data_IF_424201721028
#
_entry.id   IF_424201721028
#
_cell.length_a   1.000
_cell.length_b   1.000
_cell.length_c   1.000
_cell.angle_alpha   90.00
_cell.angle_beta   90.00
_cell.angle_gamma   90.00
#
_symmetry.space_group_name_H-M   'P 1'
#
loop_
_entity.id
_entity.type
_entity.pdbx_description
1 polymer ?
#
# COMPACT_ATOMS: atom_id res chain seq x y z
N UNK A 1 -8.92 15.16 22.10
CA UNK A 1 -9.28 15.56 20.89
C UNK A 1 -10.82 15.37 20.84
N UNK A 2 -11.34 16.09 20.18
CA UNK A 2 -12.88 16.28 19.73
C UNK A 2 -12.81 15.55 18.38
N UNK A 3 -13.36 14.60 17.91
CA UNK A 3 -13.60 13.78 16.49
C UNK A 3 -14.66 14.35 16.52
N UNK A 4 -15.42 14.67 15.50
CA UNK A 4 -17.25 14.85 14.89
C UNK A 4 -16.76 14.54 13.71
N UNK A 5 -18.39 13.58 13.31
CA UNK A 5 -18.50 13.22 11.81
C UNK A 5 -19.01 15.00 11.40
N UNK A 6 -19.67 14.65 9.95
CA UNK A 6 -20.02 15.40 9.06
C UNK A 6 -21.40 15.79 9.69
N UNK A 7 -22.00 15.44 10.58
CA UNK A 7 -23.10 15.83 11.03
C UNK A 7 -23.02 16.93 12.58
N UNK A 8 -21.62 17.00 12.67
CA UNK A 8 -21.25 17.53 13.99
C UNK A 8 -21.25 17.00 15.26
N UNK A 9 -22.12 15.93 15.66
CA UNK A 9 -22.18 14.54 16.43
C UNK A 9 -20.85 14.14 17.15
N UNK A 10 -20.63 14.52 18.66
CA UNK A 10 -19.07 14.36 19.02
C UNK A 10 -19.11 12.41 19.40
N UNK A 11 -17.97 11.57 18.97
CA UNK A 11 -17.68 10.33 19.07
C UNK A 11 -18.13 9.93 20.27
N UNK A 12 -18.00 10.45 21.72
CA UNK A 12 -19.38 9.89 22.75
C UNK A 12 -20.17 9.85 22.52
N UNK A 13 -21.21 10.34 21.82
CA UNK A 13 -22.26 10.71 21.57
C UNK A 13 -22.79 9.43 20.71
N UNK A 14 -21.91 9.28 19.64
CA UNK A 14 -22.05 7.74 19.08
C UNK A 14 -22.18 6.55 19.93
N UNK A 15 -21.38 6.98 21.01
CA UNK A 15 -20.97 5.30 21.79
C UNK A 15 -22.08 5.64 22.51
N UNK A 16 -22.38 6.37 22.97
CA UNK A 16 -24.03 6.50 24.50
C UNK A 16 -25.01 6.10 23.20
N UNK A 17 -25.13 6.36 21.98
CA UNK A 17 -26.29 5.65 21.45
C UNK A 17 -26.20 4.48 20.89
N UNK A 18 -25.28 3.81 20.72
CA UNK A 18 -24.69 2.39 20.44
C UNK A 18 -25.08 1.43 21.28
N UNK A 19 -24.99 2.40 23.13
CA UNK A 19 -25.03 1.42 24.38
C UNK A 19 -26.82 1.25 23.89
N UNK A 20 -27.38 2.45 24.23
CA UNK A 20 -28.80 2.85 24.41
C UNK A 20 -29.53 2.39 23.73
N UNK A 21 -29.31 2.15 22.29
CA UNK A 21 -29.99 2.30 21.14
C UNK A 21 -29.73 1.11 20.36
N UNK A 22 -28.85 0.38 20.46
CA UNK A 22 -28.48 -0.63 19.17
C UNK A 22 -29.08 -1.68 19.48
N UNK A 23 -29.67 -2.87 18.69
CA UNK A 23 -29.87 -4.04 19.39
C UNK A 23 -28.91 -5.16 19.93
N UNK A 24 -29.44 -5.83 20.21
CA UNK A 24 -28.40 -6.73 20.93
C UNK A 24 -27.93 -8.02 19.68
N UNK A 25 -27.05 -7.67 19.26
CA UNK A 25 -26.27 -9.00 18.90
C UNK A 25 -25.14 -9.75 19.20
N UNK A 26 -24.27 -10.43 18.16
CA UNK A 26 -23.12 -11.23 18.72
C UNK A 26 -22.22 -10.12 19.16
N UNK A 27 -22.29 -8.95 17.91
CA UNK A 27 -20.84 -7.91 18.28
C UNK A 27 -20.86 -7.05 19.59
N UNK A 28 -22.55 -6.81 19.68
CA UNK A 28 -22.60 -5.76 20.96
C UNK A 28 -22.03 -6.61 22.48
N UNK A 29 -22.78 -7.85 22.13
CA UNK A 29 -22.28 -8.88 23.50
C UNK A 29 -21.26 -9.12 23.20
N UNK A 30 -19.91 -9.64 22.44
CA UNK A 30 -18.76 -9.47 22.58
C UNK A 30 -17.73 -8.77 23.17
N UNK A 31 -18.45 -7.43 22.77
CA UNK A 31 -17.93 -5.71 22.92
C UNK A 31 -17.90 -5.57 24.43
N UNK A 32 -19.12 -6.00 25.20
CA UNK A 32 -19.42 -5.68 26.11
C UNK A 32 -19.31 -6.51 26.85
N UNK A 33 -18.27 -7.63 27.13
CA UNK A 33 -18.04 -8.32 27.91
C UNK A 33 -16.34 -8.26 27.47
N UNK A 34 -15.92 -7.95 26.61
CA UNK A 34 -14.39 -7.33 26.69
C UNK A 34 -13.83 -6.17 27.21
N UNK A 35 -15.17 -5.29 27.46
CA UNK A 35 -14.64 -3.93 27.80
C UNK A 35 -14.96 -4.09 29.39
N UNK A 36 -15.54 -4.93 30.13
CA UNK A 36 -16.16 -5.25 31.57
C UNK A 36 -14.87 -5.83 31.66
N UNK A 37 -14.20 -6.89 30.76
CA UNK A 37 -12.93 -7.67 31.12
C UNK A 37 -11.63 -6.68 31.32
N UNK A 38 -11.36 -5.57 29.88
CA UNK A 38 -9.95 -4.68 30.31
C UNK A 38 -10.35 -3.61 31.53
N UNK A 39 -11.90 -3.29 31.72
CA UNK A 39 -12.03 -2.53 32.68
C UNK A 39 -11.94 -2.58 34.34
N UNK A 40 -12.01 -3.91 34.88
CA UNK A 40 -11.80 -4.90 35.82
C UNK A 40 -10.63 -5.45 35.71
N UNK A 41 -9.77 -5.30 34.48
CA UNK A 41 -8.56 -6.46 34.06
C UNK A 41 -8.64 -7.89 35.20
N UNK A 42 -10.00 -8.27 34.58
CA UNK A 42 -10.37 -9.70 34.60
C UNK A 42 -10.41 -10.23 33.28
N UNK A 43 -9.72 -11.16 32.99
CA UNK A 43 -9.99 -11.94 31.56
C UNK A 43 -10.59 -13.19 32.14
N UNK A 44 -11.40 -13.86 30.65
CA UNK A 44 -11.34 -15.04 30.61
C UNK A 44 -12.73 -15.72 31.39
N UNK A 45 -11.90 -16.85 31.57
CA UNK A 45 -12.73 -18.28 32.59
C UNK A 45 -12.83 -17.35 33.83
N UNK A 46 -11.93 -16.25 34.34
CA UNK A 46 -12.13 -15.80 35.68
C UNK A 46 -13.49 -14.87 35.77
N UNK A 47 -14.07 -14.59 34.92
CA UNK A 47 -15.09 -13.58 34.83
C UNK A 47 -15.98 -14.24 35.51
N UNK A 48 -16.85 -13.50 36.28
CA UNK A 48 -17.96 -14.12 37.14
C UNK A 48 -19.24 -13.93 36.27
N UNK A 49 -20.80 -14.23 36.62
CA UNK A 49 -22.03 -13.98 36.73
C UNK A 49 -22.12 -12.67 37.43
N UNK A 50 -21.16 -12.00 38.43
CA UNK A 50 -21.68 -11.22 39.53
C UNK A 50 -21.36 -10.15 38.86
N UNK A 51 -19.94 -10.35 38.16
CA UNK A 51 -18.83 -9.43 37.59
C UNK A 51 -20.13 -8.52 36.45
N UNK A 52 -20.95 -9.25 35.22
CA UNK A 52 -22.26 -9.01 34.27
C UNK A 52 -22.99 -8.50 35.30
N UNK A 53 -23.52 -8.87 36.05
CA UNK A 53 -24.70 -8.39 36.60
C UNK A 53 -24.76 -6.74 37.60
N UNK A 54 -22.98 -6.60 37.71
CA UNK A 54 -22.45 -5.43 38.12
C UNK A 54 -22.53 -4.29 36.98
N UNK A 55 -22.02 -4.68 36.24
CA UNK A 55 -21.37 -3.85 35.05
C UNK A 55 -23.30 -3.22 34.31
N UNK A 56 -22.78 -1.83 33.66
CA UNK A 56 -23.18 -0.97 32.90
C UNK A 56 -23.92 -1.62 31.97
N UNK A 57 -23.84 -1.79 31.34
CA UNK A 57 -23.63 -2.45 30.11
C UNK A 57 -23.99 -3.98 29.65
N UNK A 58 -23.33 -5.18 30.11
CA UNK A 58 -22.91 -6.44 30.85
C UNK A 58 -25.03 -6.59 30.97
N UNK A 59 -25.14 -6.05 32.40
CA UNK A 59 -26.14 -6.65 33.10
C UNK A 59 -27.67 -6.19 31.83
N UNK A 60 -27.37 -5.66 30.90
CA UNK A 60 -28.89 -5.68 30.11
C UNK A 60 -28.60 -6.05 29.02
N UNK A 61 -27.39 -7.23 28.85
CA UNK A 61 -27.44 -8.50 27.81
C UNK A 61 -28.77 -9.77 27.74
N UNK A 62 -29.49 -10.13 26.87
CA UNK A 62 -30.64 -10.77 27.38
C UNK A 62 -30.38 -11.90 27.21
N UNK A 63 -31.46 -12.66 28.15
CA UNK A 63 -30.86 -14.22 28.88
C UNK A 63 -29.40 -14.47 29.41
N UNK A 64 -28.88 -13.35 29.91
CA UNK A 64 -27.88 -13.53 31.01
C UNK A 64 -27.96 -14.53 31.65
N UNK A 65 -26.90 -15.48 31.93
CA UNK A 65 -26.57 -16.35 32.65
C UNK A 65 -25.31 -16.90 33.04
N UNK A 66 -24.90 -18.07 33.88
CA UNK A 66 -23.84 -18.64 33.83
C UNK A 66 -22.67 -18.65 32.86
N UNK A 67 -23.66 -19.80 31.09
CA UNK A 67 -22.53 -19.92 30.47
C UNK A 67 -22.44 -18.70 29.45
N UNK A 68 -22.85 -17.56 29.82
CA UNK A 68 -22.82 -16.45 28.92
C UNK A 68 -21.43 -15.93 28.32
N UNK A 69 -20.22 -16.12 29.70
CA UNK A 69 -18.63 -15.83 29.51
C UNK A 69 -18.02 -16.90 28.23
N UNK A 70 -18.98 -17.86 28.84
CA UNK A 70 -18.22 -19.78 28.39
C UNK A 70 -18.22 -19.63 26.91
N UNK A 71 -19.03 -18.86 26.57
CA UNK A 71 -20.24 -19.27 25.30
C UNK A 71 -19.15 -17.68 24.10
N UNK A 72 -18.97 -16.48 24.46
CA UNK A 72 -18.31 -15.74 24.24
C UNK A 72 -17.03 -16.02 24.22
N UNK A 73 -16.23 -16.61 24.92
CA UNK A 73 -14.51 -17.30 24.97
C UNK A 73 -15.02 -18.04 23.77
N UNK A 74 -15.67 -19.02 23.42
CA UNK A 74 -16.04 -19.87 22.58
C UNK A 74 -16.16 -19.26 21.33
N UNK A 75 -16.65 -17.97 20.79
CA UNK A 75 -16.93 -17.62 20.14
C UNK A 75 -15.42 -16.88 19.54
N UNK A 76 -15.15 -16.15 20.39
CA UNK A 76 -14.01 -15.36 20.01
C UNK A 76 -12.29 -16.56 19.56
N UNK A 77 -12.37 -16.97 20.71
CA UNK A 77 -11.19 -18.49 20.11
C UNK A 77 -11.79 -19.04 19.38
N UNK A 78 -13.14 -19.44 18.22
CA UNK A 78 -13.34 -19.94 17.01
C UNK A 78 -12.82 -18.85 15.93
N UNK A 79 -13.02 -17.17 16.30
CA UNK A 79 -13.01 -16.87 15.33
C UNK A 79 -11.27 -16.24 15.37
N UNK A 80 -10.10 -16.19 15.80
CA UNK A 80 -8.97 -16.58 16.53
C UNK A 80 -8.57 -17.79 15.50
N UNK A 81 -8.60 -18.88 16.15
CA UNK A 81 -8.64 -20.34 15.13
C UNK A 81 -8.82 -19.48 13.25
N UNK A 82 -9.94 -19.31 13.19
CA UNK A 82 -10.71 -19.13 11.85
C UNK A 82 -9.45 -18.23 11.41
N UNK A 83 -9.00 -17.25 12.16
CA UNK A 83 -8.03 -16.18 11.23
C UNK A 83 -6.63 -16.42 10.80
N UNK A 84 -6.12 -17.58 11.80
CA UNK A 84 -4.85 -17.79 11.92
C UNK A 84 -4.78 -18.78 11.00
N UNK A 85 -6.12 -19.67 10.79
CA UNK A 85 -5.65 -20.74 9.26
C UNK A 85 -5.60 -19.87 8.05
N UNK A 86 -4.33 -20.36 7.65
CA UNK A 86 -3.45 -20.31 6.34
C UNK A 86 -4.73 -20.58 5.10
N UNK A 87 -5.10 -19.82 4.20
CA UNK A 87 -5.71 -20.46 2.75
C UNK A 87 -5.01 -20.52 2.06
N UNK A 88 -5.00 -21.89 1.46
CA UNK A 88 -4.04 -22.37 0.49
C UNK A 88 -4.58 -22.82 -0.75
N UNK A 89 -3.79 -22.96 -1.83
CA UNK A 89 -4.40 -23.16 -3.04
C UNK A 89 -5.19 -22.28 -3.76
N UNK A 90 -4.91 -20.83 -3.53
CA UNK A 90 -5.71 -19.72 -3.52
C UNK A 90 -5.01 -19.33 -4.90
N UNK A 91 -6.28 -18.30 -5.90
CA UNK A 91 -5.38 -16.92 -6.34
C UNK A 91 -6.27 -15.83 -5.94
N UNK A 92 -5.25 -14.69 -5.30
CA UNK A 92 -6.10 -13.92 -4.50
C UNK A 92 -5.43 -12.70 -5.45
N UNK A 93 -6.65 -11.71 -5.99
CA UNK A 93 -6.57 -10.54 -6.87
C UNK A 93 -6.97 -9.31 -5.36
N UNK A 94 -5.63 -8.46 -5.36
CA UNK A 94 -5.74 -7.40 -4.24
C UNK A 94 -6.09 -6.05 -5.23
N UNK A 95 -7.04 -5.26 -4.74
CA UNK A 95 -7.17 -4.32 -5.28
C UNK A 95 -7.61 -3.07 -4.78
N UNK A 96 -6.62 -1.83 -4.98
CA UNK A 96 -6.35 -0.81 -4.34
C UNK A 96 -6.85 0.51 -5.32
N UNK A 97 -7.40 1.47 -4.49
CA UNK A 97 -7.09 2.41 -5.61
C UNK A 97 -6.21 3.43 -5.48
N UNK A 98 -5.14 2.94 -4.87
CA UNK A 98 -4.10 3.41 -5.04
C UNK A 98 -2.51 2.58 -4.62
N UNK A 99 -1.57 2.81 -4.58
CA UNK A 99 -0.43 2.04 -4.84
C UNK A 99 -0.22 1.32 -3.01
N UNK A 100 -0.25 2.71 -1.86
CA UNK A 100 -0.20 2.46 -0.91
C UNK A 100 -1.36 1.47 0.24
N UNK A 101 -2.67 1.74 -0.81
CA UNK A 101 -3.68 1.47 0.31
C UNK A 101 -3.51 0.17 0.84
N UNK A 102 -3.67 -0.82 -0.17
CA UNK A 102 -3.11 -2.12 0.47
C UNK A 102 -2.32 -2.80 1.64
N UNK A 103 -1.09 -1.72 1.19
CA UNK A 103 -0.01 -1.74 2.51
C UNK A 103 -0.52 -1.13 3.61
N UNK A 104 -1.44 -0.15 3.67
CA UNK A 104 -1.58 0.48 4.58
C UNK A 104 -2.55 -0.40 5.79
N UNK A 105 -3.79 -0.63 4.98
CA UNK A 105 -5.15 -1.57 5.54
C UNK A 105 -4.69 -2.57 5.93
N UNK A 106 -3.89 -3.78 4.88
CA UNK A 106 -3.70 -4.72 4.72
C UNK A 106 -2.74 -5.54 4.87
N UNK A 107 -1.65 -5.09 4.90
CA UNK A 107 -0.02 -5.81 4.42
C UNK A 107 -0.06 -6.37 5.33
N UNK A 108 0.12 -7.07 6.84
CA UNK A 108 0.20 -7.91 7.70
C UNK A 108 -0.52 -9.16 7.30
N UNK A 109 -1.95 -9.10 7.00
CA UNK A 109 -2.65 -10.47 6.58
C UNK A 109 -2.25 -10.78 5.44
N UNK A 110 -1.83 -9.65 4.39
CA UNK A 110 -1.63 -10.30 2.79
C UNK A 110 -0.20 -10.76 2.72
N UNK A 111 1.11 -10.42 3.43
CA UNK A 111 2.45 -10.94 3.76
C UNK A 111 2.05 -12.45 4.31
N UNK A 112 1.18 -12.66 5.25
CA UNK A 112 1.03 -14.20 5.66
C UNK A 112 0.68 -14.91 4.67
N UNK A 113 -0.59 -14.28 3.71
CA UNK A 113 -1.12 -14.74 2.42
C UNK A 113 0.01 -15.30 1.70
N UNK A 114 0.69 -14.75 1.09
CA UNK A 114 1.99 -14.52 0.14
C UNK A 114 3.07 -16.16 0.88
N UNK A 115 3.29 -15.99 1.84
CA UNK A 115 4.03 -16.74 2.68
C UNK A 115 3.47 -18.55 2.87
N UNK A 116 2.42 -18.08 1.81
CA UNK A 116 1.43 -19.95 1.58
C UNK A 116 2.35 -19.65 -0.13
N UNK A 117 2.94 -20.61 -0.36
CA UNK A 117 3.91 -21.38 -1.84
C UNK A 117 3.05 -21.77 -2.72
N UNK A 118 1.88 -21.70 -2.27
CA UNK A 118 0.55 -22.95 -3.11
C UNK A 118 -0.33 -22.03 -3.41
N UNK A 119 -0.35 -20.76 -3.07
CA UNK A 119 -0.76 -19.17 -3.11
C UNK A 119 0.05 -18.40 -4.30
N UNK A 120 -1.04 -17.88 -5.57
CA UNK A 120 -1.29 -16.76 -6.52
C UNK A 120 -1.45 -15.83 -5.65
N UNK A 121 -0.82 -14.83 -6.62
CA UNK A 121 -1.13 -12.99 -6.06
C UNK A 121 -0.99 -12.14 -6.65
N UNK A 122 -2.44 -11.49 -7.14
CA UNK A 122 -2.02 -10.17 -8.16
C UNK A 122 -2.21 -8.94 -7.59
N UNK A 123 -1.44 -7.98 -8.07
CA UNK A 123 -1.88 -7.01 -7.11
C UNK A 123 -2.69 -5.57 -8.43
N UNK A 124 -3.71 -5.20 -8.24
CA UNK A 124 -4.08 -4.20 -9.15
C UNK A 124 -4.22 -2.99 -8.81
N UNK A 125 -3.89 -2.06 -9.27
CA UNK A 125 -4.09 -0.57 -8.86
C UNK A 125 -4.77 0.17 -9.80
N UNK A 126 -5.44 1.25 -9.38
CA UNK A 126 -6.48 1.75 -10.43
C UNK A 126 -6.40 3.11 -10.78
N UNK A 127 -4.94 3.93 -9.93
CA UNK A 127 -5.24 5.20 -10.49
C UNK A 127 -3.32 5.30 -10.25
N UNK A 128 -3.04 5.91 -11.08
CA UNK A 128 -1.30 6.48 -11.32
C UNK A 128 -1.10 7.02 -9.98
N UNK A 129 -1.57 7.44 -8.70
CA UNK A 129 -0.97 8.07 -7.33
C UNK A 129 0.08 9.37 -7.90
N UNK A 130 -0.30 9.93 -8.67
CA UNK A 130 1.20 10.86 -9.46
C UNK A 130 1.46 11.57 -8.57
N UNK A 131 -0.19 12.21 -8.06
CA UNK A 131 0.16 13.50 -6.94
C UNK A 131 0.73 13.12 -5.80
N UNK A 132 1.14 12.48 -5.17
CA UNK A 132 2.15 12.00 -3.85
C UNK A 132 3.11 12.40 -4.23
N UNK A 133 3.90 12.38 -5.69
CA UNK A 133 5.47 12.23 -5.98
C UNK A 133 5.24 14.19 -6.41
N UNK A 134 6.51 15.12 -5.24
CA UNK A 134 6.98 15.79 -5.37
C UNK A 134 7.62 16.38 -6.88
N UNK A 135 7.56 17.66 -7.44
CA UNK A 135 7.97 18.16 -8.17
C UNK A 135 9.57 18.40 -7.84
N UNK A 136 10.06 18.47 -6.98
CA UNK A 136 11.92 18.20 -6.28
C UNK A 136 12.05 17.22 -6.38
N UNK A 137 11.46 15.78 -5.73
CA UNK A 137 11.52 14.49 -5.93
C UNK A 137 12.28 13.89 -7.82
N UNK A 138 11.05 14.29 -8.43
CA UNK A 138 11.42 14.17 -9.99
C UNK A 138 12.55 14.92 -10.70
N UNK A 139 12.69 15.75 -10.21
CA UNK A 139 14.12 17.30 -10.24
C UNK A 139 15.13 16.30 -10.33
N UNK A 140 15.52 15.87 -8.74
CA UNK A 140 16.51 15.18 -8.16
C UNK A 140 17.08 13.68 -8.78
N UNK A 141 15.87 12.99 -8.96
CA UNK A 141 15.81 11.78 -10.14
C UNK A 141 16.42 11.94 -11.31
N UNK A 142 15.96 13.23 -12.78
CA UNK A 142 16.67 13.15 -13.40
C UNK A 142 17.59 13.93 -13.54
N UNK A 143 17.92 14.58 -12.84
CA UNK A 143 19.77 15.04 -12.44
C UNK A 143 20.40 14.01 -12.04
N UNK A 144 19.92 13.21 -11.22
CA UNK A 144 20.72 11.39 -10.63
C UNK A 144 21.14 10.99 -12.09
N UNK A 145 19.93 11.01 -13.15
CA UNK A 145 19.93 9.66 -14.19
C UNK A 145 20.90 10.49 -15.41
N UNK A 146 20.79 11.86 -15.71
CA UNK A 146 22.12 12.77 -16.06
C UNK A 146 23.21 12.31 -16.03
N UNK A 147 23.74 12.32 -14.64
CA UNK A 147 24.83 12.63 -14.10
C UNK A 147 25.35 10.65 -14.56
N UNK A 148 24.45 9.90 -14.23
CA UNK A 148 24.89 8.51 -14.86
C UNK A 148 25.07 8.04 -16.13
N UNK A 149 24.53 8.49 -17.25
CA UNK A 149 24.24 8.69 -18.39
C UNK A 149 25.88 9.47 -18.87
N UNK A 150 25.89 10.30 -18.20
CA UNK A 150 27.18 11.09 -18.23
C UNK A 150 28.62 10.39 -18.09
N UNK A 151 28.73 9.76 -17.26
CA UNK A 151 29.57 8.91 -16.85
C UNK A 151 29.72 7.48 -16.89
N UNK A 152 28.46 7.37 -18.09
CA UNK A 152 28.97 6.14 -18.70
C UNK A 152 28.66 4.76 -17.63
N UNK A 153 27.50 5.07 -16.60
CA UNK A 153 27.15 3.65 -15.70
C UNK A 153 25.94 3.34 -16.32
N UNK A 154 25.45 3.90 -17.33
CA UNK A 154 24.33 3.21 -17.89
C UNK A 154 24.31 2.60 -19.38
N UNK A 155 24.60 0.94 -19.60
CA UNK A 155 24.87 0.66 -20.46
C UNK A 155 23.77 0.14 -21.57
N UNK A 156 22.55 0.22 -20.76
CA UNK A 156 21.59 -0.34 -21.69
C UNK A 156 20.87 0.00 -22.98
N UNK A 157 21.37 1.53 -22.75
CA UNK A 157 21.05 2.51 -24.15
C UNK A 157 21.55 2.75 -25.09
N UNK A 158 22.74 1.51 -25.08
CA UNK A 158 24.05 0.89 -26.00
C UNK A 158 23.60 0.18 -27.06
N UNK A 159 22.59 -0.70 -26.54
CA UNK A 159 22.04 -1.70 -27.49
C UNK A 159 20.99 -1.40 -28.54
N UNK A 160 21.24 -1.45 -29.81
CA UNK A 160 20.56 -1.45 -30.81
C UNK A 160 19.07 -1.33 -30.99
N UNK A 161 18.28 -2.47 -30.17
CA UNK A 161 17.34 -2.39 -30.31
C UNK A 161 16.48 -1.88 -29.22
N UNK A 162 17.26 -0.59 -28.16
CA UNK A 162 16.60 -0.51 -26.71
C UNK A 162 15.78 -0.02 -27.08
N UNK A 163 15.61 1.73 -27.55
CA UNK A 163 15.48 2.51 -27.66
C UNK A 163 13.76 2.36 -28.69
N UNK A 164 13.91 1.32 -29.42
CA UNK A 164 12.67 0.52 -30.00
C UNK A 164 12.10 -0.81 -29.63
N UNK A 165 12.26 -1.18 -29.04
CA UNK A 165 11.71 -2.25 -27.78
C UNK A 165 12.40 -3.07 -26.83
N UNK A 166 13.54 -2.86 -26.82
CA UNK A 166 14.28 -3.01 -26.05
C UNK A 166 13.98 -2.34 -24.11
N UNK A 167 13.72 -1.07 -24.58
CA UNK A 167 13.12 -0.48 -23.12
C UNK A 167 11.88 -1.28 -22.55
N UNK A 168 11.46 -2.30 -23.03
CA UNK A 168 10.16 -3.05 -22.61
C UNK A 168 10.56 -4.71 -22.22
N UNK A 169 11.30 -4.97 -22.86
CA UNK A 169 12.53 -6.24 -22.05
C UNK A 169 13.06 -6.07 -20.73
N UNK A 170 12.56 -7.04 -19.95
CA UNK A 170 13.87 -7.07 -18.55
C UNK A 170 13.71 -6.21 -17.68
N UNK A 171 12.27 -5.76 -17.57
CA UNK A 171 12.14 -4.14 -16.81
C UNK A 171 11.95 -4.59 -15.64
N UNK A 172 11.76 -5.97 -15.26
CA UNK A 172 11.54 -6.62 -13.83
C UNK A 172 12.84 -6.77 -13.27
N UNK A 173 14.36 -6.96 -13.77
CA UNK A 173 15.50 -6.75 -13.30
C UNK A 173 15.71 -4.84 -13.18
N UNK A 174 15.10 -4.35 -13.17
CA UNK A 174 15.54 -2.78 -12.49
C UNK A 174 15.37 -3.16 -10.53
N UNK A 175 14.25 -3.79 -10.68
CA UNK A 175 13.20 -3.85 -9.35
C UNK A 175 14.57 -4.49 -8.80
N UNK A 176 14.79 -5.84 -9.05
CA UNK A 176 16.03 -6.55 -8.14
C UNK A 176 17.06 -6.16 -8.14
N UNK A 177 17.80 -5.60 -8.97
CA UNK A 177 18.69 -4.31 -8.96
C UNK A 177 18.80 -3.28 -8.30
N UNK A 178 17.66 -2.43 -7.74
CA UNK A 178 17.48 -1.66 -6.62
C UNK A 178 17.35 -2.37 -5.47
N UNK A 179 16.75 -3.30 -5.40
CA UNK A 179 16.68 -4.84 -4.25
C UNK A 179 17.85 -5.01 -3.44
N UNK A 180 18.82 -5.29 -4.24
CA UNK A 180 20.26 -5.74 -4.13
C UNK A 180 20.71 -4.57 -3.51
N UNK A 181 20.71 -3.18 -4.11
CA UNK A 181 21.42 -2.09 -3.84
C UNK A 181 20.97 -1.96 -2.68
N UNK A 182 19.80 -2.15 -1.83
CA UNK A 182 19.15 -1.81 -0.60
C UNK A 182 19.72 -2.79 0.39
N UNK A 183 19.73 -3.76 0.18
CA UNK A 183 20.59 -5.12 0.74
C UNK A 183 21.60 -5.05 1.29
N UNK A 184 22.66 -4.03 0.14
CA UNK A 184 23.77 -3.90 0.20
C UNK A 184 24.12 -2.68 0.85
N UNK A 185 22.81 -2.12 1.24
CA UNK A 185 23.81 -0.23 1.67
C UNK A 185 24.09 0.64 1.04
N UNK A 186 23.95 0.70 -0.57
CA UNK A 186 24.87 1.19 -1.41
C UNK A 186 23.97 2.24 -2.17
N UNK A 187 23.88 3.18 -1.83
CA UNK A 187 22.99 4.65 -2.24
C UNK A 187 23.17 4.69 -3.50
N UNK A 188 24.35 4.37 -4.14
CA UNK A 188 24.46 5.26 -5.52
C UNK A 188 24.22 3.91 -6.39
N UNK A 189 24.01 2.52 -6.44
CA UNK A 189 23.48 1.76 -7.06
C UNK A 189 21.65 1.50 -7.28
N UNK A 190 20.80 2.14 -5.64
CA UNK A 190 20.13 2.56 -6.21
C UNK A 190 19.85 3.28 -6.85
N UNK A 191 20.40 5.17 -6.53
CA UNK A 191 20.19 5.88 -7.25
C UNK A 191 20.19 5.26 -8.69
N UNK A 192 21.24 4.49 -9.80
CA UNK A 192 21.45 3.71 -10.53
C UNK A 192 20.19 2.80 -10.77
N UNK A 193 19.53 2.15 -9.98
CA UNK A 193 18.35 1.13 -10.07
C UNK A 193 16.94 2.19 -10.88
N UNK A 194 17.05 3.43 -10.02
CA UNK A 194 16.21 4.13 -10.18
C UNK A 194 16.02 4.79 -11.50
N UNK A 195 17.26 5.30 -11.82
CA UNK A 195 17.67 5.58 -13.24
C UNK A 195 17.61 4.80 -14.50
N UNK A 196 17.80 3.41 -14.21
CA UNK A 196 17.14 2.83 -15.68
C UNK A 196 15.42 2.78 -15.39
N UNK A 197 15.25 2.46 -14.54
CA UNK A 197 13.54 2.67 -14.87
C UNK A 197 13.28 3.92 -15.47
N UNK A 198 13.57 4.96 -14.76
CA UNK A 198 13.37 6.60 -15.20
C UNK A 198 13.53 6.82 -16.68
N UNK A 199 14.59 6.65 -17.09
CA UNK A 199 15.12 6.08 -18.81
C UNK A 199 13.85 5.16 -19.46
N UNK A 200 13.45 4.14 -19.26
CA UNK A 200 12.00 3.02 -19.70
C UNK A 200 10.99 3.91 -19.49
N UNK A 201 10.71 5.06 -18.66
CA UNK A 201 9.93 5.80 -18.51
C UNK A 201 9.50 7.12 -19.62
N UNK A 202 10.48 7.52 -19.36
CA UNK A 202 11.57 8.62 -20.69
C UNK A 202 10.89 8.10 -22.30
N UNK A 203 11.51 7.27 -22.56
CA UNK A 203 11.58 7.03 -23.60
C UNK A 203 9.71 6.46 -23.99
N UNK A 204 9.23 5.31 -22.99
CA UNK A 204 7.77 5.40 -23.08
C UNK A 204 6.88 6.60 -23.39
N UNK A 205 7.11 7.58 -21.96
CA UNK A 205 6.68 8.94 -22.38
C UNK A 205 6.55 9.49 -23.86
N UNK A 206 7.67 10.06 -23.93
CA UNK A 206 8.32 10.82 -24.81
C UNK A 206 8.67 10.43 -26.16
N UNK A 207 8.24 8.98 -26.59
CA UNK A 207 8.83 8.40 -27.65
C UNK A 207 10.29 9.00 -28.33
N UNK A 208 11.24 8.76 -27.59
CA UNK A 208 12.97 9.28 -27.75
C UNK A 208 13.10 7.96 -28.28
N UNK A 209 13.72 8.25 -29.05
CA UNK A 209 14.31 7.30 -30.36
C UNK A 209 16.16 7.22 -30.16
N UNK A 210 16.90 7.73 -29.68
CA UNK A 210 18.50 7.57 -28.96
C UNK A 210 18.59 8.44 -28.39
N UNK A 211 20.02 8.59 -27.96
CA UNK A 211 20.74 9.08 -26.58
C UNK A 211 20.70 10.85 -26.87
N UNK A 212 20.84 11.04 -27.85
CA UNK A 212 20.83 12.48 -28.12
C UNK A 212 19.48 13.36 -27.61
N UNK A 213 18.30 12.56 -27.97
CA UNK A 213 16.74 12.69 -27.49
C UNK A 213 16.91 12.40 -26.23
N UNK A 214 17.38 11.94 -25.72
CA UNK A 214 17.32 11.16 -24.14
C UNK A 214 18.03 12.25 -23.50
N UNK A 215 19.27 12.59 -23.87
CA UNK A 215 19.66 13.74 -23.02
C UNK A 215 19.21 15.24 -23.34
N UNK A 216 18.29 15.42 -24.27
CA UNK A 216 17.35 16.50 -24.84
C UNK A 216 15.94 16.72 -23.51
N UNK A 217 15.65 15.39 -23.82
CA UNK A 217 14.47 15.58 -23.12
C UNK A 217 14.27 15.21 -21.56
N UNK A 218 15.73 14.87 -20.94
CA UNK A 218 15.62 15.30 -19.67
C UNK A 218 16.09 16.80 -19.42
N UNK A 219 16.91 17.40 -20.16
CA UNK A 219 17.03 18.61 -19.92
C UNK A 219 15.66 19.75 -19.87
N UNK A 220 14.58 19.37 -21.31
CA UNK A 220 13.57 19.94 -21.23
C UNK A 220 12.70 19.68 -20.33
N UNK A 221 12.42 18.51 -19.49
CA UNK A 221 12.04 17.94 -18.45
C UNK A 221 12.18 18.98 -16.85
N UNK A 222 13.63 18.71 -16.83
CA UNK A 222 14.14 19.42 -15.59
C UNK A 222 13.35 20.79 -16.13
N UNK A 223 14.15 21.48 -16.87
CA UNK A 223 13.27 22.69 -17.26
C UNK A 223 11.81 23.24 -17.06
N UNK A 224 11.35 22.35 -17.46
CA UNK A 224 9.79 22.21 -17.64
C UNK A 224 9.48 22.34 -15.59
N UNK A 225 9.41 21.36 -15.28
CA UNK A 225 9.33 20.98 -13.59
C UNK A 225 10.46 22.49 -12.62
N UNK A 226 11.16 22.60 -12.93
CA UNK A 226 11.48 24.05 -12.58
C UNK A 226 10.72 25.65 -12.61
N UNK A 227 10.32 25.56 -13.74
CA UNK A 227 9.58 26.10 -13.86
C UNK A 227 8.01 26.13 -13.41
N UNK A 228 7.59 25.50 -12.60
CA UNK A 228 6.01 24.89 -11.99
C UNK A 228 6.78 25.51 -10.69
N UNK A 229 5.45 25.98 -10.05
CA UNK A 229 5.23 26.63 -8.49
C UNK A 229 4.55 25.65 -7.74
N UNK A 230 4.93 25.32 -6.38
CA UNK A 230 4.18 24.75 -5.61
C UNK A 230 2.38 24.31 -5.46
N UNK A 231 1.75 23.60 -6.09
CA UNK A 231 0.85 23.56 -6.18
C UNK A 231 0.13 23.65 -7.90
N UNK A 232 0.83 24.23 -8.89
CA UNK A 232 0.20 24.16 -10.59
C UNK A 232 0.43 22.67 -10.79
N UNK A 233 -0.42 22.57 -11.80
CA UNK A 233 -1.15 21.57 -12.27
C UNK A 233 0.36 21.26 -13.30
N UNK A 234 1.29 20.11 -13.00
CA UNK A 234 1.76 18.96 -14.34
C UNK A 234 1.59 19.17 -15.31
N UNK A 235 2.20 19.34 -16.57
CA UNK A 235 1.76 18.59 -18.05
C UNK A 235 1.39 16.57 -17.43
N UNK A 236 0.62 16.41 -18.32
CA UNK A 236 0.24 15.07 -18.71
C UNK A 236 1.64 14.10 -19.00
N UNK A 237 2.20 15.11 -19.68
CA UNK A 237 3.82 13.65 -19.72
C UNK A 237 4.53 13.67 -18.45
N UNK A 238 4.88 15.07 -17.25
CA UNK A 238 5.19 14.79 -16.18
C UNK A 238 4.49 13.79 -15.26
N UNK A 239 2.96 14.48 -15.08
CA UNK A 239 2.27 13.54 -14.71
C UNK A 239 2.45 11.92 -14.56
N UNK A 240 2.24 11.19 -16.07
CA UNK A 240 2.83 10.48 -16.50
C UNK A 240 4.26 9.61 -15.47
N UNK A 241 4.64 10.38 -16.18
CA UNK A 241 6.41 10.39 -15.62
C UNK A 241 6.34 10.07 -13.83
N UNK A 242 6.05 10.67 -13.43
CA UNK A 242 5.67 10.79 -11.78
C UNK A 242 4.48 9.14 -11.32
N UNK A 243 3.66 8.83 -12.16
CA UNK A 243 2.52 7.91 -11.93
C UNK A 243 3.68 6.44 -12.28
N UNK A 244 4.61 6.78 -12.88
CA UNK A 244 5.45 5.01 -13.54
C UNK A 244 6.16 5.25 -12.28
N UNK A 245 6.78 6.20 -11.74
CA UNK A 245 7.32 5.92 -10.79
C UNK A 245 6.90 5.67 -9.20
N UNK A 246 5.67 5.79 -8.86
CA UNK A 246 4.58 5.30 -7.75
C UNK A 246 4.36 3.84 -8.35
N UNK A 247 4.23 3.41 -9.44
CA UNK A 247 4.30 1.87 -9.91
C UNK A 247 5.43 1.31 -9.25
N UNK A 248 6.66 1.95 -9.93
CA UNK A 248 8.04 1.32 -9.41
C UNK A 248 7.95 1.21 -8.05
N UNK A 249 7.93 1.89 -7.50
CA UNK A 249 7.75 1.85 -6.11
C UNK A 249 7.23 0.42 -5.11
N UNK A 250 5.83 0.22 -5.69
CA UNK A 250 5.12 -0.87 -5.47
C UNK A 250 5.30 -1.89 -5.91
N UNK A 251 6.04 -1.73 -7.25
CA UNK A 251 6.22 -3.20 -7.58
C UNK A 251 7.94 -3.57 -6.48
N UNK A 252 8.60 -2.37 -6.30
CA UNK A 252 9.79 -2.61 -5.09
C UNK A 252 9.17 -3.50 -3.93
N UNK A 253 8.18 -3.39 -3.42
CA UNK A 253 7.63 -3.46 -2.00
C UNK A 253 6.94 -4.84 -2.31
N UNK A 254 6.21 -5.17 -3.47
CA UNK A 254 5.58 -6.61 -3.57
C UNK A 254 7.04 -7.40 -3.80
N UNK A 255 7.78 -7.39 -4.39
CA UNK A 255 9.08 -7.94 -5.49
C UNK A 255 9.83 -8.03 -3.78
N UNK A 256 9.82 -7.26 -3.10
CA UNK A 256 10.58 -7.82 -1.65
C UNK A 256 10.13 -8.71 -0.64
N UNK A 257 8.37 -9.38 -1.13
CA UNK A 257 7.95 -9.89 -0.18
C UNK A 257 7.95 -11.13 -1.17
N UNK A 258 8.36 -11.39 -2.36
CA UNK A 258 8.66 -12.87 -2.93
C UNK A 258 7.06 -12.67 -4.25
N UNK A 259 6.51 -11.61 -4.05
CA UNK A 259 5.90 -11.69 -5.58
C UNK A 259 6.51 -11.21 -6.75
N UNK A 260 6.49 -11.73 -7.63
CA UNK A 260 6.69 -11.17 -9.53
C UNK A 260 5.83 -10.52 -10.06
N UNK A 261 7.27 -9.26 -10.43
CA UNK A 261 6.76 -8.36 -10.70
C UNK A 261 5.99 -8.11 -11.84
N UNK A 262 5.39 -9.45 -12.60
CA UNK A 262 4.53 -9.26 -13.69
C UNK A 262 3.26 -9.14 -12.99
N UNK A 263 3.14 -9.43 -11.53
CA UNK A 263 1.79 -9.81 -11.53
C UNK A 263 1.45 -8.61 -10.40
N UNK A 264 1.97 -7.51 -10.46
CA UNK A 264 1.55 -6.06 -10.14
C UNK A 264 1.21 -5.48 -11.54
N UNK A 265 -0.28 -5.32 -11.52
CA UNK A 265 -0.66 -4.53 -12.53
C UNK A 265 -1.28 -3.16 -12.56
N UNK A 266 -0.70 -2.61 -12.83
CA UNK A 266 -1.77 -0.93 -12.97
C UNK A 266 -1.80 -0.54 -14.30
N UNK A 267 -3.18 -0.16 -13.58
CA UNK A 267 -4.62 0.42 -14.65
C UNK A 267 -4.61 1.90 -14.92
N UNK A 268 -3.90 2.22 -14.43
CA UNK A 268 -3.69 4.02 -15.08
C UNK A 268 -5.17 4.63 -15.13
N UNK A 269 -6.53 3.91 -14.35
CA UNK A 269 -7.91 5.05 -14.61
C UNK A 269 -7.71 6.43 -14.24
N UNK A 270 -8.56 7.35 -15.26
CA UNK A 270 -8.21 8.67 -15.12
C UNK A 270 -9.60 9.41 -13.84
N UNK A 271 -9.25 8.56 -12.43
CA UNK A 271 -10.05 9.39 -11.71
C UNK A 271 -8.82 10.14 -11.19
N UNK A 272 -9.31 11.23 -10.95
CA UNK A 272 -8.52 12.74 -10.23
C UNK A 272 -7.35 13.11 -11.26
N UNK A 273 -7.94 13.18 -12.61
CA UNK A 273 -7.31 13.51 -13.46
C UNK A 273 -6.97 15.65 -13.55
#
# INVERSE_FOLDING_TARGET
FYITNGAGKLLADFERDYWENSEWNDQKLQRSILELSRNINVFGKKLSLDNLQNDEHCKNIPSLNADTVSDVIKKVESKVEKGSKLETNQTFYHTGPHHDDIMLGLMPYVIQLIREPSNHHHFVNMTSGFTSVTNNFIQNLLQDTKYFLADDKIQMTRYDDFFESGYKKKWDKDVFHYLDAIASNNSSQQKRGMSHRLIRALIEIYKVKNNSELNSTIKKVIKEIHNYYDGEKNSKEVQNLKGMIREYEEELVWANYGVRVQDVHHLRLGFYQ
#
